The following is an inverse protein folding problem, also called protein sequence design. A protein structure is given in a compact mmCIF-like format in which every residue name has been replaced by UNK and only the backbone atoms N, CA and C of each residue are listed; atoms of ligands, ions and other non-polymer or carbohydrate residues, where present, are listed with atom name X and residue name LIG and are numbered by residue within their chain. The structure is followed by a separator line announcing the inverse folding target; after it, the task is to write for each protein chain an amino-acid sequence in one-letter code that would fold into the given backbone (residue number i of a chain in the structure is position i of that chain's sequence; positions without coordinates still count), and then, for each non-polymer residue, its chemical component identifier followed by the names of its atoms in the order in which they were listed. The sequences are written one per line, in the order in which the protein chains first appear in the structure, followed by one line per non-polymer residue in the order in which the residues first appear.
data_IF_604815577199
#
_entry.id   IF_604815577199
#
_cell.length_a   1.000
_cell.length_b   1.000
_cell.length_c   1.000
_cell.angle_alpha   90.00
_cell.angle_beta   90.00
_cell.angle_gamma   90.00
#
_symmetry.space_group_name_H-M   'P 1'
#
loop_
_entity.id
_entity.type
_entity.pdbx_description
1 polymer ?
#
# COMPACT_ATOMS: atom_id res chain seq x y z
N UNK A 1 -12.97 2.96 35.27
CA UNK A 1 -13.88 2.00 34.98
C UNK A 1 -13.44 1.30 33.65
N UNK A 2 -13.24 2.09 32.73
CA UNK A 2 -13.26 1.52 30.98
C UNK A 2 -11.64 0.92 30.53
N UNK A 3 -10.64 1.02 31.65
CA UNK A 3 -9.10 -0.10 31.41
C UNK A 3 -9.35 -1.70 32.07
N UNK A 4 -10.99 -2.05 32.83
CA UNK A 4 -10.71 -3.05 33.30
C UNK A 4 -11.08 -4.54 31.78
N UNK A 5 -11.75 -3.68 30.87
CA UNK A 5 -12.27 -4.45 29.79
C UNK A 5 -11.05 -4.09 28.52
N UNK A 6 -10.77 -3.12 28.46
CA UNK A 6 -9.28 -3.14 27.47
C UNK A 6 -8.19 -4.19 28.54
N UNK A 7 -8.12 -4.42 29.60
CA UNK A 7 -7.16 -4.97 29.92
C UNK A 7 -7.50 -6.59 29.69
N UNK A 8 -8.58 -6.75 30.22
CA UNK A 8 -9.01 -8.23 29.53
C UNK A 8 -8.85 -8.49 28.41
N UNK A 9 -9.36 -7.76 27.47
CA UNK A 9 -8.95 -8.29 25.84
C UNK A 9 -7.99 -7.89 25.48
N UNK A 10 -6.82 -7.78 25.81
CA UNK A 10 -5.36 -7.21 26.19
C UNK A 10 -4.62 -8.69 26.72
N UNK A 11 -5.63 -8.93 28.02
CA UNK A 11 -4.57 -10.43 28.38
C UNK A 11 -5.17 -11.49 27.40
N UNK A 12 -6.62 -11.36 27.02
CA UNK A 12 -7.04 -12.24 25.74
C UNK A 12 -6.22 -12.49 24.60
N UNK A 13 -5.83 -11.45 23.85
CA UNK A 13 -4.99 -11.46 22.90
C UNK A 13 -3.76 -11.90 23.43
N UNK A 14 -3.04 -11.23 24.50
CA UNK A 14 -1.73 -12.07 24.64
C UNK A 14 -1.95 -13.58 24.69
N UNK A 15 -2.21 -14.03 25.46
CA UNK A 15 -2.93 -15.36 25.94
C UNK A 15 -2.78 -16.29 24.89
N UNK A 16 -3.85 -16.01 23.59
CA UNK A 16 -3.85 -16.58 22.24
C UNK A 16 -3.23 -16.25 21.21
N UNK A 17 -1.71 -15.12 21.58
CA UNK A 17 -0.79 -14.97 20.62
C UNK A 17 0.75 -16.30 21.21
N UNK A 18 0.59 -16.34 22.42
CA UNK A 18 1.57 -16.91 23.60
C UNK A 18 1.09 -18.70 23.32
N UNK A 19 -0.09 -19.45 23.07
CA UNK A 19 -0.82 -20.33 23.04
C UNK A 19 -0.24 -20.31 21.61
N UNK A 20 -0.48 -19.57 20.37
CA UNK A 20 -0.20 -19.95 19.02
C UNK A 20 1.37 -20.50 19.20
N UNK A 21 2.53 -19.51 19.46
CA UNK A 21 3.77 -19.58 19.31
C UNK A 21 3.75 -20.82 20.31
N UNK A 22 3.39 -21.49 21.12
CA UNK A 22 3.96 -22.41 21.82
C UNK A 22 3.58 -23.97 21.03
N UNK A 23 1.96 -23.83 20.27
CA UNK A 23 1.61 -24.73 19.55
C UNK A 23 2.73 -24.90 18.12
N UNK A 24 3.03 -23.88 17.17
CA UNK A 24 4.50 -24.29 16.54
C UNK A 24 5.34 -24.66 17.21
N UNK A 25 5.48 -24.63 18.31
CA UNK A 25 6.89 -25.10 18.62
C UNK A 25 6.57 -26.84 19.17
N UNK A 26 5.66 -27.10 19.49
CA UNK A 26 5.55 -28.39 20.39
C UNK A 26 5.09 -29.13 18.78
N UNK A 27 4.43 -28.38 17.75
CA UNK A 27 4.06 -29.06 16.52
C UNK A 27 5.32 -29.28 15.84
N UNK A 28 6.36 -28.46 15.63
CA UNK A 28 7.51 -28.52 15.18
C UNK A 28 8.44 -29.34 15.25
N UNK A 29 8.45 -29.57 17.19
CA UNK A 29 9.59 -30.48 17.83
C UNK A 29 9.07 -31.69 17.89
N UNK A 30 7.58 -31.89 17.78
CA UNK A 30 6.69 -33.24 17.70
C UNK A 30 6.94 -33.99 16.08
N UNK A 31 7.03 -33.36 15.15
CA UNK A 31 6.81 -33.82 14.05
C UNK A 31 8.34 -34.04 13.49
N UNK A 32 9.31 -33.74 14.05
CA UNK A 32 11.11 -33.89 13.82
C UNK A 32 11.16 -35.18 14.88
N UNK A 33 10.57 -35.43 15.69
CA UNK A 33 11.10 -36.93 16.47
C UNK A 33 10.20 -38.36 16.15
N UNK A 34 8.90 -37.88 15.15
CA UNK A 34 7.94 -38.78 14.20
C UNK A 34 8.85 -39.42 13.12
N UNK A 35 9.70 -38.37 12.46
CA UNK A 35 10.66 -38.84 11.42
C UNK A 35 11.88 -39.23 11.45
N UNK A 36 12.38 -39.25 13.47
CA UNK A 36 13.98 -39.52 13.25
C UNK A 36 13.65 -40.91 14.04
N UNK A 37 12.91 -41.32 14.66
CA UNK A 37 12.70 -42.42 15.16
C UNK A 37 12.71 -44.06 15.13
N UNK A 38 12.65 -44.24 13.53
CA UNK A 38 12.01 -45.36 13.35
C UNK A 38 13.58 -46.35 12.77
N UNK A 39 14.91 -45.56 12.65
CA UNK A 39 16.15 -46.08 12.05
C UNK A 39 17.73 -45.72 13.19
N UNK A 40 17.69 -45.52 14.33
CA UNK A 40 18.58 -46.40 15.17
C UNK A 40 18.05 -46.53 16.68
N UNK A 41 19.31 -47.13 17.02
CA UNK A 41 18.74 -47.31 18.42
C UNK A 41 19.10 -46.21 19.53
N UNK A 42 17.57 -45.95 20.71
CA UNK A 42 18.10 -45.25 21.38
C UNK A 42 18.62 -45.05 22.44
N UNK A 43 19.48 -43.61 21.98
CA UNK A 43 20.89 -42.88 22.76
C UNK A 43 19.97 -41.87 24.10
N UNK A 44 20.61 -41.48 24.81
CA UNK A 44 20.32 -40.89 25.55
C UNK A 44 20.22 -38.98 25.23
N UNK A 45 20.56 -38.73 24.44
CA UNK A 45 20.31 -37.57 23.31
C UNK A 45 18.91 -37.37 22.61
N UNK A 46 18.35 -38.83 22.47
CA UNK A 46 17.17 -39.00 21.93
C UNK A 46 15.78 -39.02 23.26
N UNK A 47 15.86 -39.58 24.08
CA UNK A 47 15.47 -39.38 25.51
C UNK A 47 15.15 -37.43 25.90
N UNK A 48 16.15 -36.60 25.28
CA UNK A 48 16.29 -35.63 25.65
C UNK A 48 15.85 -34.39 24.75
N UNK A 49 15.69 -35.25 23.83
CA UNK A 49 14.62 -34.52 22.36
C UNK A 49 12.64 -34.96 22.60
N UNK A 50 12.68 -36.55 23.06
CA UNK A 50 11.63 -36.27 23.78
C UNK A 50 10.77 -35.80 24.87
N UNK A 51 11.51 -35.88 25.70
CA UNK A 51 11.55 -34.79 27.31
C UNK A 51 11.09 -33.50 26.61
N UNK A 52 12.16 -32.96 25.52
CA UNK A 52 11.85 -31.41 25.12
C UNK A 52 10.72 -31.54 23.84
N UNK A 53 10.14 -32.43 23.34
CA UNK A 53 8.95 -32.52 22.63
C UNK A 53 7.57 -32.44 23.42
N UNK A 54 7.80 -33.57 24.43
CA UNK A 54 6.84 -33.83 25.86
C UNK A 54 6.58 -32.57 26.33
N UNK A 55 7.29 -32.08 26.90
CA UNK A 55 7.09 -30.76 27.72
C UNK A 55 7.06 -29.67 26.94
N UNK A 56 7.04 -29.25 25.66
CA UNK A 56 6.28 -28.30 25.04
C UNK A 56 4.58 -28.90 24.87
N UNK A 57 4.75 -29.82 24.42
CA UNK A 57 3.11 -30.07 24.13
C UNK A 57 2.09 -30.02 25.46
N UNK A 58 2.80 -30.24 26.83
CA UNK A 58 2.34 -30.35 27.87
C UNK A 58 2.19 -28.69 28.21
N UNK A 59 2.67 -27.64 27.75
CA UNK A 59 3.00 -26.35 28.27
C UNK A 59 1.52 -25.50 27.37
N UNK A 60 1.95 -26.33 26.01
CA UNK A 60 0.68 -25.72 25.14
C UNK A 60 -0.72 -26.25 25.50
N UNK A 61 -1.07 -27.28 26.09
CA UNK A 61 -2.30 -28.10 26.69
C UNK A 61 -3.04 -26.89 27.91
N UNK A 62 -1.83 -27.01 28.81
CA UNK A 62 -2.00 -25.71 30.27
C UNK A 62 -1.99 -24.37 29.40
N UNK A 63 -1.45 -24.35 28.37
CA UNK A 63 -1.88 -22.47 28.30
C UNK A 63 -3.10 -22.51 27.43
N UNK A 64 -3.56 -23.63 26.99
CA UNK A 64 -5.32 -23.71 26.10
C UNK A 64 -6.52 -23.96 27.21
N UNK A 65 -5.83 -24.32 28.46
CA UNK A 65 -6.80 -24.85 29.54
C UNK A 65 -6.77 -23.14 30.49
N UNK A 66 -5.72 -22.13 30.86
CA UNK A 66 -5.79 -21.38 30.69
C UNK A 66 -6.53 -20.08 30.18
N UNK A 67 -6.40 -20.19 29.19
CA UNK A 67 -7.28 -19.51 28.00
C UNK A 67 -8.54 -19.81 28.47
N UNK A 68 -9.21 -20.96 27.96
CA UNK A 68 -10.47 -21.46 28.33
C UNK A 68 -11.27 -20.89 29.54
N UNK A 69 -10.60 -20.85 30.77
CA UNK A 69 -10.62 -20.80 32.38
C UNK A 69 -10.73 -19.15 31.97
N UNK A 70 -9.93 -18.08 31.37
CA UNK A 70 -10.42 -17.06 31.38
C UNK A 70 -11.55 -16.40 30.49
N UNK A 71 -11.59 -17.69 29.62
CA UNK A 71 -12.91 -16.85 28.27
C UNK A 71 -14.55 -17.33 28.96
N UNK A 72 -14.16 -18.16 29.85
CA UNK A 72 -15.34 -18.63 30.64
C UNK A 72 -15.49 -17.89 31.90
N UNK A 73 -14.90 -16.75 31.98
CA UNK A 73 -15.42 -15.52 32.91
C UNK A 73 -16.42 -14.73 32.07
N UNK A 74 -17.41 -14.12 32.87
CA UNK A 74 -18.24 -13.10 31.99
C UNK A 74 -17.46 -12.09 32.07
N UNK A 75 -17.59 -11.64 30.76
CA UNK A 75 -17.11 -10.39 30.00
C UNK A 75 -17.38 -9.01 30.77
N UNK A 76 -16.37 -8.08 31.50
CA UNK A 76 -16.82 -6.77 32.33
C UNK A 76 -18.13 -5.51 31.04
N UNK A 77 -19.21 -5.70 31.95
CA UNK A 77 -19.54 -4.56 30.69
C UNK A 77 -19.76 -3.49 29.88
N UNK A 78 -20.31 -3.08 28.96
CA UNK A 78 -19.74 -2.36 28.18
C UNK A 78 -20.05 -1.16 29.06
N UNK A 79 -19.01 0.33 29.10
CA UNK A 79 -19.54 1.38 29.71
C UNK A 79 -21.08 2.65 28.69
N UNK A 80 -21.32 3.29 28.88
CA UNK A 80 -22.48 3.99 28.50
C UNK A 80 -21.60 4.46 27.13
N UNK A 81 -22.63 4.30 26.15
CA UNK A 81 -21.97 4.78 24.85
C UNK A 81 -22.16 5.84 24.32
N UNK A 82 -23.22 6.56 24.97
CA UNK A 82 -23.04 7.85 25.05
C UNK A 82 -21.85 8.74 25.39
N UNK A 83 -21.65 8.76 26.39
CA UNK A 83 -19.98 9.49 27.01
C UNK A 83 -18.83 8.70 26.47
N UNK A 84 -18.87 7.69 25.48
CA UNK A 84 -17.94 7.25 25.03
C UNK A 84 -17.85 7.77 23.37
N UNK A 85 -19.35 7.90 22.72
CA UNK A 85 -18.96 8.79 21.42
C UNK A 85 -18.51 10.25 21.92
N UNK A 86 -18.84 10.96 22.81
CA UNK A 86 -18.05 12.29 23.22
C UNK A 86 -16.68 12.66 23.40
N UNK A 87 -16.01 11.67 24.10
CA UNK A 87 -14.81 11.16 24.57
C UNK A 87 -13.94 10.84 23.15
N UNK A 88 -14.48 10.17 21.87
CA UNK A 88 -14.00 9.71 20.79
C UNK A 88 -14.11 10.89 20.04
N UNK A 89 -14.72 11.27 20.04
CA UNK A 89 -14.76 13.15 19.63
C UNK A 89 -13.70 14.09 20.24
N UNK A 90 -13.40 14.30 21.11
CA UNK A 90 -12.69 15.01 22.30
C UNK A 90 -11.30 14.03 21.72
N UNK A 91 -10.72 12.83 21.38
CA UNK A 91 -9.58 12.19 21.47
C UNK A 91 -9.08 12.04 20.54
N UNK A 92 -10.59 11.86 19.12
CA UNK A 92 -9.55 11.92 17.77
C UNK A 92 -9.51 13.56 17.20
N UNK A 93 -10.24 14.63 17.54
CA UNK A 93 -9.84 16.14 18.04
C UNK A 93 -8.13 16.26 18.59
N UNK A 94 -7.85 15.73 19.13
CA UNK A 94 -6.36 15.62 20.01
C UNK A 94 -5.15 15.05 19.07
N UNK A 95 -5.53 14.38 18.07
CA UNK A 95 -4.41 13.71 17.42
C UNK A 95 -4.07 13.63 15.57
N UNK A 96 -3.22 14.56 15.53
CA UNK A 96 -3.12 15.35 14.38
C UNK A 96 -3.07 14.21 13.09
N UNK A 97 -3.01 12.68 13.29
CA UNK A 97 -2.54 11.85 12.48
C UNK A 97 -3.18 10.34 12.58
N UNK A 98 -4.51 10.29 12.82
CA UNK A 98 -4.61 9.01 13.62
C UNK A 98 -5.87 8.39 11.94
N UNK A 99 -5.97 8.76 11.15
CA UNK A 99 -6.84 7.93 10.33
C UNK A 99 -5.95 7.23 8.80
N UNK A 100 -4.79 8.29 8.67
CA UNK A 100 -3.49 7.88 7.69
C UNK A 100 -2.47 6.68 7.35
N UNK A 101 -2.53 6.07 9.22
CA UNK A 101 -1.49 5.11 9.92
C UNK A 101 -1.70 3.97 9.16
N UNK A 102 -3.13 3.63 9.36
CA UNK A 102 -3.26 2.32 8.74
C UNK A 102 -3.75 1.85 8.12
N UNK A 103 -4.00 2.86 6.91
CA UNK A 103 -3.67 2.17 5.28
C UNK A 103 -2.24 2.33 5.20
N UNK A 104 -1.79 2.80 5.34
CA UNK A 104 -0.49 3.80 5.20
C UNK A 104 0.21 2.17 5.56
N UNK A 105 0.07 1.41 6.66
CA UNK A 105 1.01 0.00 6.95
C UNK A 105 0.73 -1.07 6.39
N UNK A 106 -1.22 -0.75 6.27
CA UNK A 106 -1.46 -2.37 5.13
C UNK A 106 -1.12 -2.20 3.98
N UNK A 107 -0.94 -1.20 3.03
CA UNK A 107 0.43 -0.90 1.72
C UNK A 107 1.28 -0.72 1.97
N UNK A 108 2.43 -0.36 2.89
CA UNK A 108 3.51 -1.13 3.03
C UNK A 108 4.02 -2.74 3.12
N UNK A 109 2.91 -3.12 4.07
CA UNK A 109 2.95 -4.65 4.05
C UNK A 109 2.74 -5.30 2.94
N UNK A 110 1.91 -5.00 1.95
CA UNK A 110 1.53 -5.47 0.89
C UNK A 110 2.26 -5.31 0.05
N UNK A 111 2.95 -4.25 0.03
CA UNK A 111 4.32 -3.51 -1.14
C UNK A 111 5.19 -4.33 -0.55
N UNK A 112 5.71 -5.03 0.40
CA UNK A 112 6.68 -6.13 1.25
C UNK A 112 6.30 -7.41 0.75
N UNK A 113 5.19 -8.05 0.97
CA UNK A 113 4.80 -9.21 0.78
C UNK A 113 5.12 -9.43 -0.88
N UNK A 114 4.66 -8.57 -1.53
CA UNK A 114 4.88 -8.95 -3.32
C UNK A 114 6.78 -8.35 -3.95
N UNK A 115 7.36 -8.50 -3.03
CA UNK A 115 8.96 -7.70 -3.29
C UNK A 115 9.16 -9.56 -3.85
N UNK A 116 9.92 -9.13 -5.30
CA UNK A 116 10.13 -10.89 -5.47
C UNK A 116 9.09 -11.84 -6.46
N UNK A 117 7.67 -11.43 -5.87
CA UNK A 117 6.73 -12.24 -6.93
C UNK A 117 6.46 -11.62 -7.95
N UNK A 118 5.70 -12.75 -8.90
CA UNK A 118 5.55 -12.58 -10.25
C UNK A 118 4.61 -11.28 -10.50
N UNK A 119 3.87 -11.17 -9.34
CA UNK A 119 2.57 -10.22 -9.09
C UNK A 119 3.20 -8.60 -9.07
N UNK A 120 4.77 -8.67 -8.86
CA UNK A 120 5.34 -7.27 -7.99
C UNK A 120 5.27 -6.27 -9.28
N UNK A 121 5.36 -6.42 -10.67
CA UNK A 121 5.36 -6.02 -11.96
C UNK A 121 3.95 -5.28 -12.22
N UNK A 122 2.91 -6.03 -12.63
CA UNK A 122 1.99 -5.78 -12.66
C UNK A 122 1.10 -5.17 -11.19
N UNK A 123 1.49 -5.19 -9.93
CA UNK A 123 1.08 -4.48 -9.25
C UNK A 123 1.38 -2.83 -9.20
N UNK A 124 2.98 -2.48 -9.64
CA UNK A 124 3.56 -1.52 -9.92
C UNK A 124 2.75 -0.86 -11.15
N UNK A 125 2.08 -1.52 -12.07
CA UNK A 125 1.69 -0.53 -13.40
C UNK A 125 0.19 -0.36 -13.14
N UNK A 126 -0.89 -1.21 -11.84
CA UNK A 126 -1.85 -0.92 -11.19
C UNK A 126 -1.71 0.27 -10.42
N UNK A 127 -1.02 0.41 -9.99
CA UNK A 127 -0.59 1.91 -8.84
C UNK A 127 -0.30 3.26 -9.49
N UNK A 128 0.65 2.62 -11.15
CA UNK A 128 0.75 3.97 -11.68
C UNK A 128 -0.57 4.35 -12.35
N UNK A 129 -1.51 3.46 -12.76
CA UNK A 129 -2.27 3.40 -13.48
C UNK A 129 -4.03 4.32 -12.48
N UNK A 130 -3.66 3.88 -11.42
CA UNK A 130 -4.94 4.31 -10.06
C UNK A 130 -4.53 5.41 -9.86
N UNK A 131 -3.54 6.04 -9.48
CA UNK A 131 -2.55 7.44 -9.70
C UNK A 131 -2.81 8.15 -10.55
N UNK A 132 -3.07 7.74 -11.70
CA UNK A 132 -3.42 8.66 -13.02
C UNK A 132 -5.07 8.66 -12.79
N UNK A 133 -5.83 7.84 -12.99
CA UNK A 133 -7.05 8.05 -12.79
C UNK A 133 -7.52 8.99 -11.47
N UNK A 134 -6.91 8.76 -10.70
CA UNK A 134 -7.22 9.98 -9.21
C UNK A 134 -7.20 11.17 -9.52
N UNK A 135 -6.28 11.24 -10.82
CA UNK A 135 -6.31 12.89 -11.05
C UNK A 135 -7.14 13.63 -11.71
N UNK A 136 -7.49 12.56 -12.48
CA UNK A 136 -8.69 12.90 -13.49
C UNK A 136 -10.56 13.00 -12.77
N UNK A 137 -10.33 11.88 -11.72
CA UNK A 137 -11.90 11.54 -10.90
C UNK A 137 -12.56 12.69 -10.61
N UNK A 138 -11.92 14.10 -10.50
CA UNK A 138 -12.85 15.17 -9.42
C UNK A 138 -13.50 15.88 -11.31
N UNK A 139 -13.13 15.52 -12.36
CA UNK A 139 -13.24 16.08 -13.87
C UNK A 139 -14.06 14.93 -14.60
N UNK A 140 -14.06 14.15 -14.27
CA UNK A 140 -15.09 12.84 -15.19
C UNK A 140 -16.17 12.69 -14.47
N UNK A 141 -17.20 14.09 -15.32
CA UNK A 141 -18.50 14.75 -14.62
C UNK A 141 -19.45 13.64 -15.88
N UNK A 142 -20.54 13.63 -15.72
CA UNK A 142 -21.79 13.23 -16.93
C UNK A 142 -21.62 12.02 -16.60
N UNK A 143 -21.73 11.78 -18.20
CA UNK A 143 -22.17 10.06 -18.67
C UNK A 143 -20.77 9.30 -18.18
N UNK A 144 -19.19 10.33 -18.20
CA UNK A 144 -18.09 9.39 -17.54
C UNK A 144 -18.26 9.07 -16.13
N UNK A 145 -18.97 9.67 -15.47
CA UNK A 145 -19.18 9.40 -13.74
C UNK A 145 -19.11 7.90 -13.43
N UNK A 146 -20.08 7.40 -13.81
CA UNK A 146 -20.07 5.46 -13.40
C UNK A 146 -18.90 5.20 -13.74
N UNK A 147 -18.09 5.20 -14.83
CA UNK A 147 -16.44 4.73 -15.13
C UNK A 147 -15.81 4.62 -14.11
N UNK A 148 -15.70 5.98 -13.18
CA UNK A 148 -15.03 5.97 -11.67
C UNK A 148 -14.98 4.61 -10.61
N UNK A 149 -16.71 4.80 -10.73
CA UNK A 149 -17.16 3.80 -9.51
C UNK A 149 -16.34 2.46 -10.18
N UNK A 150 -16.66 2.04 -11.15
CA UNK A 150 -16.54 0.69 -11.80
C UNK A 150 -15.23 0.11 -11.79
N UNK A 151 -14.22 1.67 -12.24
CA UNK A 151 -12.70 1.33 -12.51
C UNK A 151 -12.36 1.21 -10.64
N UNK A 152 -12.79 1.78 -9.71
CA UNK A 152 -12.51 1.23 -8.30
C UNK A 152 -12.52 -0.40 -7.62
N UNK A 153 -13.89 -0.59 -8.23
CA UNK A 153 -14.48 -1.98 -8.15
C UNK A 153 -13.61 -2.94 -8.63
N UNK A 154 -12.85 -2.43 -10.22
CA UNK A 154 -12.04 -3.00 -10.92
C UNK A 154 -10.80 -3.36 -10.15
N UNK A 155 -10.09 -2.05 -9.60
CA UNK A 155 -8.89 -1.98 -8.90
C UNK A 155 -8.84 -3.20 -7.49
N UNK A 156 -9.96 -2.94 -6.84
CA UNK A 156 -10.37 -3.45 -5.48
C UNK A 156 -9.87 -5.01 -5.95
N UNK A 157 -10.71 -5.87 -7.12
CA UNK A 157 -10.65 -7.19 -7.65
C UNK A 157 -9.29 -7.27 -8.23
N UNK A 158 -8.47 -6.79 -9.17
CA UNK A 158 -6.76 -7.08 -9.52
C UNK A 158 -5.98 -6.59 -7.81
N UNK A 159 -6.12 -6.00 -7.27
CA UNK A 159 -5.48 -5.95 -5.94
C UNK A 159 -5.60 -7.47 -5.23
N UNK A 160 -7.13 -8.03 -5.36
CA UNK A 160 -7.16 -9.32 -4.51
C UNK A 160 -6.84 -10.27 -5.26
N UNK A 161 -6.76 -10.38 -6.75
CA UNK A 161 -5.95 -11.14 -7.64
C UNK A 161 -4.35 -11.30 -7.76
N UNK A 162 -4.02 -9.79 -7.59
CA UNK A 162 -2.45 -10.39 -7.18
C UNK A 162 -1.96 -10.50 -5.75
N UNK A 163 -2.83 -10.97 -4.74
CA UNK A 163 -2.51 -11.55 -3.20
C UNK A 163 -2.72 -12.74 -3.47
N UNK A 164 -3.75 -13.04 -4.47
CA UNK A 164 -3.91 -14.56 -4.33
C UNK A 164 -3.02 -15.14 -5.03
N UNK A 165 -1.94 -14.08 -5.80
CA UNK A 165 -0.91 -15.06 -6.91
C UNK A 165 -0.04 -15.08 -5.95
N UNK A 166 0.82 -13.67 -5.12
CA UNK A 166 1.31 -14.21 -4.12
C UNK A 166 1.55 -14.99 -2.99
N UNK A 167 0.30 -15.34 -3.26
CA UNK A 167 -0.08 -16.54 -1.99
C UNK A 167 -0.05 -17.70 -2.65
N UNK A 168 -0.44 -18.50 -3.80
CA UNK A 168 0.20 -19.62 -4.39
C UNK A 168 1.71 -19.42 -4.76
N UNK A 169 2.29 -18.88 -5.08
CA UNK A 169 3.71 -18.39 -5.25
C UNK A 169 4.55 -19.06 -3.61
N UNK A 170 3.56 -18.57 -2.89
CA UNK A 170 4.51 -18.67 -1.16
C UNK A 170 4.12 -19.77 -0.92
N UNK A 171 2.92 -20.30 -1.25
CA UNK A 171 2.26 -22.12 -0.79
C UNK A 171 3.70 -23.33 -1.91
N UNK A 172 3.63 -22.57 -3.03
CA UNK A 172 5.10 -23.45 -4.12
C UNK A 172 6.08 -23.66 -3.29
N UNK A 173 6.34 -22.81 -2.52
CA UNK A 173 7.66 -22.75 -1.93
C UNK A 173 8.04 -24.12 -0.75
N UNK A 174 6.82 -24.42 -0.33
CA UNK A 174 6.59 -25.69 0.68
C UNK A 174 5.63 -26.11 0.11
N UNK A 175 5.41 -26.81 -0.76
CA UNK A 175 4.06 -27.74 -1.49
C UNK A 175 4.86 -29.24 -1.41
N UNK A 176 4.06 -29.68 -1.70
CA UNK A 176 4.78 -31.43 -1.61
C UNK A 176 4.52 -32.08 -2.89
N UNK A 177 6.01 -32.52 -3.96
CA UNK A 177 5.95 -32.76 -5.17
C UNK A 177 4.77 -33.37 -6.31
N UNK A 178 3.97 -33.96 -5.47
CA UNK A 178 2.84 -34.62 -6.36
C UNK A 178 1.88 -33.30 -6.47
N UNK A 179 1.85 -32.25 -5.90
CA UNK A 179 0.57 -31.02 -6.04
C UNK A 179 1.69 -29.68 -6.64
N UNK A 180 2.64 -29.87 -6.53
CA UNK A 180 3.56 -28.75 -7.30
C UNK A 180 3.12 -28.41 -8.87
N UNK A 181 3.11 -29.70 -9.48
CA UNK A 181 3.43 -29.43 -10.74
C UNK A 181 1.51 -28.45 -11.31
N UNK A 182 0.01 -28.85 -10.17
CA UNK A 182 -0.98 -28.33 -10.16
C UNK A 182 -1.14 -26.99 -9.91
N UNK A 183 0.14 -26.75 -8.83
CA UNK A 183 -0.12 -25.33 -8.19
C UNK A 183 1.09 -24.64 -9.45
N UNK A 184 1.93 -24.94 -10.05
CA UNK A 184 2.72 -24.10 -11.05
C UNK A 184 1.59 -23.70 -11.84
N UNK A 185 0.69 -24.26 -12.68
CA UNK A 185 -0.26 -24.41 -13.67
C UNK A 185 -1.61 -23.04 -13.09
N UNK A 186 -2.42 -23.37 -11.99
CA UNK A 186 -2.53 -22.24 -11.25
C UNK A 186 -2.02 -20.81 -11.26
N UNK A 187 -0.75 -21.34 -10.50
CA UNK A 187 0.17 -19.91 -10.16
C UNK A 187 0.36 -19.08 -11.68
N UNK A 188 0.32 -20.03 -13.03
CA UNK A 188 0.58 -19.42 -14.12
C UNK A 188 -0.72 -18.56 -14.43
N UNK A 189 -1.87 -19.32 -14.87
CA UNK A 189 -3.31 -18.55 -15.00
C UNK A 189 -3.39 -17.73 -13.95
N UNK A 190 -3.25 -17.44 -12.95
CA UNK A 190 -3.48 -16.72 -11.87
C UNK A 190 -2.69 -14.82 -12.31
N UNK A 191 -1.44 -15.56 -12.78
CA UNK A 191 -0.64 -14.53 -13.02
C UNK A 191 -0.96 -13.57 -14.29
N UNK A 192 -1.31 -14.68 -15.85
CA UNK A 192 -1.57 -13.99 -16.90
C UNK A 192 -3.09 -13.41 -16.62
N UNK A 193 -3.97 -14.19 -15.69
CA UNK A 193 -4.88 -13.15 -15.50
C UNK A 193 -5.28 -11.73 -14.87
N UNK A 194 -4.15 -11.54 -13.98
CA UNK A 194 -3.83 -10.44 -13.37
C UNK A 194 -3.47 -9.66 -14.92
N UNK A 195 -2.18 -10.14 -15.36
CA UNK A 195 -1.57 -8.97 -16.58
C UNK A 195 -2.47 -8.47 -17.18
N UNK A 196 -4.10 -9.69 -17.93
CA UNK A 196 -4.49 -8.67 -19.06
C UNK A 196 -5.71 -7.72 -18.08
N UNK A 197 -5.74 -8.26 -16.86
CA UNK A 197 -6.58 -7.12 -15.95
C UNK A 197 -6.06 -6.00 -16.07
N UNK A 198 -4.61 -5.88 -15.37
CA UNK A 198 -4.08 -4.79 -15.55
C UNK A 198 -4.11 -3.81 -16.45
N UNK A 199 -3.50 -4.49 -17.81
CA UNK A 199 -3.72 -3.97 -19.19
C UNK A 199 -5.36 -3.56 -19.86
N UNK A 200 -5.94 -4.43 -19.16
CA UNK A 200 -7.74 -3.45 -19.21
C UNK A 200 -8.14 -2.02 -18.21
N UNK A 201 -7.34 -2.45 -17.27
CA UNK A 201 -7.11 -1.15 -16.31
C UNK A 201 -6.82 0.10 -17.09
N UNK A 202 -5.37 -0.28 -17.30
CA UNK A 202 -4.67 1.01 -18.27
C UNK A 202 -5.49 1.41 -19.42
N UNK A 203 -5.90 0.54 -20.17
CA UNK A 203 -6.35 1.03 -21.38
C UNK A 203 -8.14 1.88 -20.95
N UNK A 204 -8.78 1.70 -20.15
CA UNK A 204 -9.83 2.23 -19.21
C UNK A 204 -9.38 3.74 -19.15
N UNK A 205 -8.10 3.39 -18.30
CA UNK A 205 -7.26 5.02 -18.17
C UNK A 205 -7.17 5.63 -19.12
N UNK A 206 -6.63 5.17 -20.08
CA UNK A 206 -6.14 5.76 -21.56
C UNK A 206 -7.78 6.56 -21.91
N UNK A 207 -8.83 5.82 -22.11
CA UNK A 207 -10.06 5.88 -22.64
C UNK A 207 -10.43 7.13 -21.61
N UNK A 208 -10.60 6.88 -20.28
CA UNK A 208 -10.57 8.26 -19.54
C UNK A 208 -10.46 9.60 -20.16
N UNK A 209 -8.72 9.47 -19.94
CA UNK A 209 -7.95 10.88 -20.24
C UNK A 209 -7.98 11.08 -22.18
N UNK A 210 -8.04 10.15 -22.95
CA UNK A 210 -9.03 10.64 -23.89
C UNK A 210 -10.52 11.50 -23.86
N UNK A 211 -11.58 10.76 -23.35
CA UNK A 211 -13.24 11.45 -22.91
C UNK A 211 -12.13 13.19 -22.02
N UNK A 212 -11.08 13.14 -21.69
CA UNK A 212 -11.07 14.36 -20.68
C UNK A 212 -10.67 15.65 -21.72
N UNK A 213 -10.02 14.79 -22.77
CA UNK A 213 -9.49 15.86 -23.70
C UNK A 213 -9.92 15.96 -24.92
N UNK A 214 -10.97 15.37 -24.93
CA UNK A 214 -12.10 16.37 -25.74
C UNK A 214 -12.64 17.23 -25.74
N UNK A 215 -13.40 16.93 -23.92
CA UNK A 215 -14.07 18.06 -23.25
C UNK A 215 -13.26 18.89 -23.06
N UNK A 216 -11.85 19.01 -22.96
CA UNK A 216 -11.24 19.89 -23.01
C UNK A 216 -11.00 21.03 -24.38
N UNK A 217 -11.29 20.12 -25.62
CA UNK A 217 -11.64 20.82 -26.79
C UNK A 217 -12.55 21.82 -26.83
N UNK A 218 -13.53 21.12 -26.43
CA UNK A 218 -14.89 21.98 -26.64
C UNK A 218 -14.85 23.34 -25.64
N UNK A 219 -14.19 23.03 -24.40
CA UNK A 219 -14.28 24.51 -23.50
C UNK A 219 -13.05 25.28 -24.11
N UNK A 220 -11.81 24.63 -25.05
CA UNK A 220 -11.07 25.98 -25.72
C UNK A 220 -11.54 26.70 -26.49
N UNK A 221 -12.56 25.99 -27.59
CA UNK A 221 -13.40 26.92 -28.17
C UNK A 221 -14.25 28.32 -27.17
N UNK A 222 -14.32 27.74 -26.00
CA UNK A 222 -14.96 28.74 -25.32
C UNK A 222 -13.98 30.03 -25.39
N UNK A 223 -14.35 31.31 -24.66
CA UNK A 223 -13.48 32.28 -24.70
C UNK A 223 -12.69 32.57 -23.67
N UNK A 224 -12.75 31.52 -22.30
CA UNK A 224 -11.73 31.22 -21.80
C UNK A 224 -10.39 30.56 -21.86
N UNK A 225 -9.84 29.96 -22.94
CA UNK A 225 -8.76 30.00 -23.41
C UNK A 225 -8.27 30.61 -24.10
N UNK A 226 -9.02 31.79 -24.91
CA UNK A 226 -8.50 33.22 -25.31
C UNK A 226 -8.11 34.07 -24.20
N UNK A 227 -9.13 34.23 -23.40
CA UNK A 227 -8.30 35.11 -21.92
C UNK A 227 -7.28 34.45 -21.45
N UNK A 228 -6.76 33.35 -21.35
CA UNK A 228 -5.63 32.42 -21.23
C UNK A 228 -4.33 33.01 -21.34
N UNK A 229 -4.69 32.80 -22.98
CA UNK A 229 -3.89 33.00 -23.97
C UNK A 229 -3.11 34.48 -23.88
N UNK A 230 -4.36 35.35 -23.81
CA UNK A 230 -4.03 36.88 -23.56
C UNK A 230 -3.76 37.17 -22.10
N UNK A 231 -3.97 36.50 -21.35
CA UNK A 231 -3.19 36.67 -19.87
C UNK A 231 -2.16 36.27 -19.91
N UNK A 232 -1.57 35.30 -20.59
CA UNK A 232 -0.10 34.68 -20.71
C UNK A 232 0.84 35.94 -21.59
N UNK A 233 0.31 36.43 -22.45
CA UNK A 233 0.93 37.34 -23.35
C UNK A 233 0.82 38.92 -22.68
N UNK A 234 0.40 39.15 -21.86
CA UNK A 234 0.64 40.32 -21.07
C UNK A 234 1.50 39.90 -20.15
N UNK A 235 1.44 38.87 -19.19
CA UNK A 235 2.69 38.46 -18.18
C UNK A 235 3.82 38.38 -19.04
N UNK A 236 3.90 37.74 -20.13
CA UNK A 236 5.35 37.57 -20.92
C UNK A 236 5.63 39.00 -21.45
N UNK A 237 4.67 39.94 -21.95
CA UNK A 237 5.02 41.60 -21.94
C UNK A 237 5.28 42.13 -20.18
N UNK A 238 4.77 42.03 -19.52
CA UNK A 238 5.45 42.21 -18.22
C UNK A 238 6.66 42.20 -17.82
N UNK A 239 7.11 40.85 -17.84
CA UNK A 239 8.31 40.29 -17.66
C UNK A 239 9.45 40.56 -18.57
N UNK A 240 9.27 41.12 -19.90
CA UNK A 240 10.25 41.79 -20.82
C UNK A 240 10.62 43.24 -20.67
N UNK A 241 9.32 43.74 -19.85
CA UNK A 241 9.68 45.14 -19.45
C UNK A 241 10.21 45.47 -18.21
N UNK A 242 9.83 44.61 -17.23
CA UNK A 242 10.65 44.17 -16.80
C UNK A 242 12.16 44.08 -16.62
N UNK A 243 12.60 43.05 -17.67
CA UNK A 243 14.41 42.78 -17.84
C UNK A 243 14.55 43.85 -18.60
N UNK A 244 13.90 44.85 -19.57
CA UNK A 244 14.28 45.78 -20.28
C UNK A 244 15.11 47.40 -19.06
N UNK A 245 14.23 47.33 -18.39
CA UNK A 245 14.49 47.64 -16.95
C UNK A 245 15.58 47.80 -16.10
N UNK A 246 15.54 46.33 -16.11
CA UNK A 246 17.18 46.14 -15.31
C UNK A 246 18.59 46.27 -16.13
N UNK A 247 18.14 46.18 -17.70
CA UNK A 247 19.47 46.38 -18.51
C UNK A 247 19.87 47.76 -18.43
N UNK A 248 18.84 48.70 -18.12
CA UNK A 248 18.75 50.60 -18.45
C UNK A 248 19.29 50.94 -16.78
N UNK A 249 18.62 49.88 -15.72
CA UNK A 249 19.34 50.16 -14.68
C UNK A 249 21.07 49.83 -13.92
N UNK A 250 21.67 48.78 -14.77
CA UNK A 250 23.12 48.55 -15.04
C UNK A 250 24.08 49.70 -15.27
N UNK A 251 24.48 50.47 -14.22
CA UNK A 251 25.66 51.56 -14.54
C UNK A 251 26.89 51.55 -14.96
N UNK A 252 27.17 50.05 -15.50
CA UNK A 252 27.90 49.71 -15.82
C UNK A 252 28.24 49.66 -17.73
N UNK A 253 27.32 49.45 -18.59
CA UNK A 253 26.86 49.68 -19.75
C UNK A 253 27.16 51.14 -20.28
N UNK A 254 28.56 51.73 -20.24
CA UNK A 254 28.43 52.56 -20.67
C UNK A 254 28.90 52.62 -21.84
N UNK A 255 28.52 53.65 -22.89
CA UNK A 255 29.01 53.57 -24.84
C UNK A 255 29.86 53.07 -25.18
N UNK A 256 29.97 52.76 -26.49
CA UNK A 256 31.47 52.43 -26.65
C UNK A 256 32.31 53.55 -27.14
N UNK A 257 33.04 54.38 -25.71
CA UNK A 257 34.06 55.41 -26.58
C UNK A 257 35.02 54.79 -28.17
N UNK A 258 34.26 55.02 -28.74
CA UNK A 258 35.84 55.02 -29.87
C UNK A 258 36.65 55.82 -29.71
N UNK A 259 37.78 55.25 -29.52
CA UNK A 259 39.33 55.76 -29.76
C UNK A 259 39.19 56.24 -30.95
N UNK A 260 39.48 58.06 -31.37
CA UNK A 260 40.14 58.15 -32.22
C UNK A 260 41.49 58.70 -31.87
N UNK A 261 42.66 58.02 -32.39
CA UNK A 261 44.19 57.79 -32.05
C UNK A 261 44.53 58.98 -33.17
N UNK A 262 45.70 60.10 -32.81
CA UNK A 262 45.59 61.12 -33.58
C UNK A 262 46.86 60.79 -34.83
N UNK A 263 46.17 61.40 -35.92
CA UNK A 263 47.26 61.64 -36.74
C UNK A 263 48.30 62.66 -36.74
N UNK A 264 49.20 62.31 -36.17
CA UNK A 264 49.98 63.50 -36.53
C UNK A 264 50.84 63.53 -37.95
N UNK A 265 51.02 65.22 -38.54
CA UNK A 265 52.06 65.54 -39.33
C UNK A 265 52.15 66.10 -40.09
N UNK A 266 53.03 67.47 -40.33
CA UNK A 266 53.56 68.17 -41.01
C UNK A 266 52.82 69.14 -42.05
#
# INVERSE_FOLDING_TARGET
MADQRARYFRRLRKLRRSARRWSVLGGGLGGATAILTPYSGLGLPDAAWAAAAGGSIALALWRWSDLRALAAQPAPPPPDQRSAEQRLVAAVERLPVGRGVLTGVRRGRSRLALRGSAAARPWARLNRATSTLAGFADRLTGPAAPAVLEAAVAERSLRELANRVAGVEKSLRCAPDESRSALRAAHRNLAEQLDRGVTAYEKLVAAAAGYLAEEGRIAEEHPAAAQLDEATALLHGVATSLAELRVWGDPASGPPTGRSTPQASH
#
